data_IF_766441516519
#
_entry.id   IF_766441516519
#
_cell.length_a   1.000
_cell.length_b   1.000
_cell.length_c   1.000
_cell.angle_alpha   90.00
_cell.angle_beta   90.00
_cell.angle_gamma   90.00
#
_symmetry.space_group_name_H-M   'P 1'
#
loop_
_entity.id
_entity.type
_entity.pdbx_description
1 polymer ?
#
# COMPACT_ATOMS: atom_id res chain seq x y z
N UNK A 1 -3.96 -2.05 13.19
CA UNK A 1 -3.45 -3.30 12.63
C UNK A 1 -4.35 -4.47 11.72
N UNK A 2 -4.48 -4.50 10.89
CA UNK A 2 -4.82 -5.10 10.17
C UNK A 2 -4.83 -6.84 10.55
N UNK A 3 -6.45 -7.56 10.83
CA UNK A 3 -6.46 -8.45 11.34
C UNK A 3 -6.73 -9.96 10.51
N UNK A 4 -5.41 -10.00 9.49
CA UNK A 4 -5.41 -11.04 8.36
C UNK A 4 -4.91 -12.26 8.66
N UNK A 5 -4.28 -12.53 9.99
CA UNK A 5 -3.65 -13.51 10.51
C UNK A 5 -2.33 -13.30 11.88
N UNK A 6 -1.61 -14.33 12.00
CA UNK A 6 -0.64 -14.10 12.77
C UNK A 6 0.78 -14.16 11.96
N UNK A 7 1.74 -13.23 11.49
CA UNK A 7 3.15 -13.59 11.15
C UNK A 7 3.59 -14.50 12.14
N UNK A 8 4.38 -15.22 11.34
CA UNK A 8 5.27 -16.69 11.81
C UNK A 8 6.48 -16.44 11.41
N UNK A 9 7.30 -17.26 11.99
CA UNK A 9 8.86 -16.95 11.39
C UNK A 9 9.11 -17.54 10.05
N UNK A 10 10.12 -16.72 9.58
CA UNK A 10 10.55 -17.24 8.29
C UNK A 10 11.15 -18.85 7.83
N UNK A 11 9.88 -19.40 7.28
CA UNK A 11 10.03 -20.87 6.68
C UNK A 11 8.76 -21.01 7.49
N UNK A 12 8.35 -20.76 7.87
CA UNK A 12 6.94 -21.32 8.53
C UNK A 12 5.64 -20.83 8.09
N UNK A 13 5.80 -20.18 6.83
CA UNK A 13 4.89 -19.89 5.93
C UNK A 13 3.94 -20.81 5.04
N UNK A 14 2.51 -20.68 5.50
CA UNK A 14 1.73 -21.63 4.81
C UNK A 14 0.97 -21.03 3.22
N UNK A 15 0.39 -21.94 2.46
CA UNK A 15 -0.90 -21.61 1.51
C UNK A 15 -1.85 -20.25 1.94
N UNK A 16 -2.51 -20.71 2.87
CA UNK A 16 -3.56 -19.99 4.21
C UNK A 16 -2.93 -18.66 4.77
N UNK A 17 -1.52 -18.52 5.08
CA UNK A 17 -0.95 -17.56 5.71
C UNK A 17 -0.09 -16.21 4.45
N UNK A 18 -0.19 -16.54 3.34
CA UNK A 18 0.43 -16.53 1.97
C UNK A 18 0.19 -14.54 1.94
N UNK A 19 -1.14 -14.33 1.88
CA UNK A 19 -1.67 -12.98 1.53
C UNK A 19 -1.97 -12.63 2.81
N UNK A 20 -1.93 -12.97 4.04
CA UNK A 20 -2.52 -12.27 5.48
C UNK A 20 -0.74 -11.79 5.89
N UNK A 21 0.04 -12.74 5.88
CA UNK A 21 1.21 -12.13 6.23
C UNK A 21 2.63 -11.13 5.93
N UNK A 22 1.91 -11.41 4.60
CA UNK A 22 2.55 -10.18 3.04
C UNK A 22 1.92 -9.45 3.47
N UNK A 23 0.83 -8.90 3.89
CA UNK A 23 0.04 -7.86 4.22
C UNK A 23 0.73 -7.30 5.25
N UNK A 24 0.81 -8.44 6.55
CA UNK A 24 1.06 -7.88 7.90
C UNK A 24 2.40 -7.74 7.81
N UNK A 25 3.08 -7.75 6.94
CA UNK A 25 4.67 -7.50 6.97
C UNK A 25 5.10 -5.90 6.58
N UNK A 26 4.53 -5.62 4.80
CA UNK A 26 4.40 -4.22 4.92
C UNK A 26 3.68 -3.57 6.10
N UNK A 27 2.79 -3.78 6.55
CA UNK A 27 2.23 -2.72 7.83
C UNK A 27 3.29 -2.64 8.56
N UNK A 28 4.03 -3.54 9.54
CA UNK A 28 5.27 -3.49 10.01
C UNK A 28 6.10 -2.63 9.50
N UNK A 29 6.31 -2.85 8.78
CA UNK A 29 7.57 -2.00 7.63
C UNK A 29 7.39 -0.26 7.90
N UNK A 30 5.88 -0.13 7.59
CA UNK A 30 5.15 1.32 7.58
C UNK A 30 5.33 1.68 8.67
N UNK A 31 4.23 1.43 9.96
CA UNK A 31 4.35 1.60 11.09
C UNK A 31 5.76 1.92 11.81
N UNK A 32 6.37 1.10 11.25
CA UNK A 32 7.85 1.23 11.79
C UNK A 32 8.23 2.68 11.68
N UNK A 33 9.28 2.72 10.45
CA UNK A 33 9.61 3.66 9.43
C UNK A 33 9.17 4.64 8.50
N UNK A 34 7.86 5.08 8.91
CA UNK A 34 7.14 5.73 7.50
C UNK A 34 7.52 7.60 8.25
N UNK A 35 7.61 7.31 9.25
CA UNK A 35 8.00 9.08 9.98
C UNK A 35 9.79 9.32 9.67
N UNK A 36 10.29 7.98 9.29
CA UNK A 36 11.75 8.73 9.09
C UNK A 36 11.97 8.76 7.61
N UNK A 37 10.90 8.08 6.58
CA UNK A 37 11.01 8.04 5.27
C UNK A 37 10.55 9.42 4.32
N UNK A 38 11.60 10.03 3.75
CA UNK A 38 11.39 11.20 2.78
C UNK A 38 10.28 10.91 1.50
N UNK A 39 10.85 9.30 0.73
CA UNK A 39 10.00 8.88 -0.52
C UNK A 39 9.59 7.42 -0.05
N UNK A 40 8.64 7.46 -0.86
CA UNK A 40 7.96 5.58 -1.08
C UNK A 40 7.33 5.45 -2.05
N UNK A 41 8.03 4.61 -3.58
CA UNK A 41 7.40 4.29 -4.15
C UNK A 41 6.63 2.81 -4.03
N UNK A 42 5.82 2.56 -4.51
CA UNK A 42 5.42 0.94 -4.55
C UNK A 42 5.05 0.89 -5.88
N UNK A 43 5.78 -0.11 -6.33
CA UNK A 43 5.93 -0.54 -7.72
C UNK A 43 4.62 -1.61 -7.92
N UNK A 44 4.10 -1.79 -8.80
CA UNK A 44 2.87 -2.74 -8.96
C UNK A 44 1.65 -2.71 -7.96
N UNK A 45 1.63 -0.91 -7.52
CA UNK A 45 -0.01 -0.52 -6.22
C UNK A 45 -0.80 -1.95 -6.29
N UNK A 46 -1.20 -2.19 -7.86
CA UNK A 46 -2.36 -3.12 -8.17
C UNK A 46 -3.62 -2.45 -7.41
N UNK A 47 -4.47 -2.79 -6.28
CA UNK A 47 -5.32 -2.08 -5.54
C UNK A 47 -4.92 -1.98 -3.99
N UNK A 48 -3.53 -2.00 -3.96
CA UNK A 48 -2.99 -2.08 -2.57
C UNK A 48 -3.71 -0.59 -1.65
N UNK A 49 -4.04 -0.15 -0.37
CA UNK A 49 -4.63 0.85 0.15
C UNK A 49 -3.43 1.37 1.21
N UNK A 50 -2.22 0.89 1.34
CA UNK A 50 -1.27 0.84 2.50
C UNK A 50 -0.96 2.72 2.24
N UNK A 51 -0.43 2.68 0.92
CA UNK A 51 -0.40 4.48 1.10
C UNK A 51 -1.28 5.50 1.36
N UNK A 52 -2.91 5.04 1.29
CA UNK A 52 -4.10 5.95 2.40
C UNK A 52 -4.07 5.65 3.43
N UNK A 53 -3.75 4.24 4.28
CA UNK A 53 -3.59 4.45 5.53
C UNK A 53 -2.36 4.56 6.14
N UNK A 54 -1.52 4.81 5.96
CA UNK A 54 -0.29 4.97 6.79
C UNK A 54 0.79 6.25 5.96
N UNK A 55 0.30 7.06 5.23
CA UNK A 55 1.24 7.98 4.88
C UNK A 55 -0.26 9.64 4.53
N UNK A 56 -1.16 9.79 4.66
CA UNK A 56 -2.08 10.27 5.41
C UNK A 56 -1.53 12.05 6.35
N UNK A 57 -1.44 12.81 6.26
CA UNK A 57 -0.64 14.11 7.08
C UNK A 57 0.78 14.01 7.06
N UNK A 58 1.28 12.82 6.65
CA UNK A 58 2.63 12.57 6.52
C UNK A 58 3.78 13.86 5.31
N UNK A 59 4.87 14.08 5.64
CA UNK A 59 5.57 14.72 4.85
C UNK A 59 6.30 13.94 3.74
N UNK A 60 5.78 12.31 4.14
CA UNK A 60 6.67 11.34 3.21
C UNK A 60 6.21 11.73 1.70
N UNK A 61 6.99 11.85 0.33
CA UNK A 61 6.13 11.58 -0.56
C UNK A 61 5.68 10.58 -1.34
N UNK A 62 4.78 10.21 -1.79
CA UNK A 62 3.98 8.71 -2.30
C UNK A 62 4.11 9.05 -3.73
N UNK A 63 4.31 7.67 -3.88
CA UNK A 63 4.23 7.65 -5.59
C UNK A 63 3.95 5.82 -5.95
N UNK A 64 2.72 5.90 -6.32
CA UNK A 64 2.39 4.69 -7.05
C UNK A 64 2.44 4.37 -8.25
N UNK A 65 3.70 3.21 -8.89
CA UNK A 65 3.26 2.95 -10.16
C UNK A 65 2.58 1.82 -10.51
N UNK A 66 1.91 1.61 -11.51
CA UNK A 66 1.20 0.57 -11.97
C UNK A 66 0.69 0.77 -13.47
N UNK A 67 0.27 -0.38 -14.28
CA UNK A 67 -0.82 -0.51 -15.48
C UNK A 67 -1.69 0.90 -15.63
N UNK A 68 -1.46 2.02 -16.78
CA UNK A 68 -2.79 2.72 -16.89
C UNK A 68 -4.09 2.16 -16.56
N UNK A 69 -4.36 1.01 -16.89
CA UNK A 69 -6.05 0.49 -16.82
C UNK A 69 -6.10 0.09 -15.26
N UNK A 70 -4.93 -0.12 -14.57
CA UNK A 70 -5.24 -0.95 -13.29
C UNK A 70 -5.55 0.46 -12.54
N UNK A 71 -4.38 1.37 -12.56
CA UNK A 71 -4.45 2.56 -11.82
C UNK A 71 -5.70 3.32 -11.88
N UNK A 72 -6.44 3.61 -13.55
CA UNK A 72 -7.26 4.18 -13.32
C UNK A 72 -8.88 3.67 -13.23
N UNK A 73 -8.56 2.09 -13.00
CA UNK A 73 -9.52 1.70 -11.78
C UNK A 73 -9.93 2.24 -10.29
N UNK A 74 -8.72 2.06 -9.92
CA UNK A 74 -8.42 2.08 -8.79
C UNK A 74 -8.32 3.81 -8.04
N UNK A 75 -8.19 4.62 -9.02
CA UNK A 75 -8.17 6.12 -8.56
C UNK A 75 -9.93 6.55 -9.04
N UNK A 76 -10.87 6.02 -9.85
CA UNK A 76 -12.05 6.67 -10.54
C UNK A 76 -12.76 6.25 -9.14
N UNK A 77 -12.55 4.51 -8.28
CA UNK A 77 -12.74 3.99 -7.51
C UNK A 77 -13.19 5.20 -6.53
N UNK A 78 -12.08 5.29 -5.95
CA UNK A 78 -11.64 6.18 -4.78
C UNK A 78 -12.26 7.45 -4.80
N UNK A 79 -12.57 8.00 -6.03
CA UNK A 79 -13.03 9.48 -6.43
C UNK A 79 -14.48 9.15 -6.26
N UNK A 80 -15.03 8.19 -6.49
CA UNK A 80 -16.37 7.87 -6.38
C UNK A 80 -17.03 7.71 -5.00
N UNK A 81 -16.04 6.81 -4.05
CA UNK A 81 -16.06 6.66 -2.67
C UNK A 81 -15.37 8.03 -1.73
N UNK A 82 -15.47 9.17 -2.85
CA UNK A 82 -14.94 10.17 -1.67
C UNK A 82 -13.97 10.11 -0.34
N UNK A 83 -13.09 9.23 -0.80
CA UNK A 83 -11.56 9.06 -0.37
C UNK A 83 -10.94 10.24 -0.95
N UNK A 84 -10.21 10.59 -0.07
CA UNK A 84 -9.80 11.57 -0.39
C UNK A 84 -8.30 10.80 -0.27
N UNK A 85 -6.82 11.31 -1.42
CA UNK A 85 -5.73 10.38 -2.07
C UNK A 85 -4.93 11.63 -2.32
N UNK A 86 -4.81 12.95 -2.64
CA UNK A 86 -4.36 14.02 -2.96
C UNK A 86 -2.85 14.02 -2.82
N UNK A 87 -2.41 13.44 -1.63
CA UNK A 87 -1.06 13.39 -1.44
C UNK A 87 -0.26 12.23 -1.97
N UNK A 88 -1.05 11.03 -3.08
CA UNK A 88 -0.49 10.09 -3.63
C UNK A 88 -0.23 10.61 -4.92
N UNK A 89 1.06 10.79 -5.84
CA UNK A 89 1.59 10.71 -7.06
C UNK A 89 1.12 9.38 -7.69
N UNK A 90 0.23 9.23 -8.50
CA UNK A 90 -0.24 8.31 -9.70
C UNK A 90 0.92 8.22 -10.67
N UNK A 91 1.88 7.00 -11.07
CA UNK A 91 2.67 7.26 -11.79
C UNK A 91 2.23 5.94 -13.44
N UNK A 92 2.01 6.27 -14.06
CA UNK A 92 1.03 5.32 -15.11
C UNK A 92 2.06 4.57 -15.71
N UNK A 93 2.26 3.22 -16.14
CA UNK A 93 3.10 2.44 -16.90
C UNK A 93 2.52 1.68 -17.82
N UNK A 94 2.86 1.60 -18.92
CA UNK A 94 2.63 1.13 -20.16
C UNK A 94 2.08 -0.46 -19.81
#
# INVERSE_FOLDING_TARGET
>A
TTRLGKLVEPGEETGDSTAGIRVLMFDKIMEKYVDEMEQIVLPGAGFDLIALHFTKGKKVKVFELDQVKTLNVKVETLKKAGIKHDWITYIEAL
#
